data_IF_159372675704
#
_entry.id   IF_159372675704
#
_cell.length_a   1.000
_cell.length_b   1.000
_cell.length_c   1.000
_cell.angle_alpha   90.00
_cell.angle_beta   90.00
_cell.angle_gamma   90.00
#
_symmetry.space_group_name_H-M   'P 1'
#
loop_
_entity.id
_entity.type
_entity.pdbx_description
1 polymer ?
2 non-polymer ?
3 water ?
#
# COMPACT_ATOMS: atom_id res chain seq x y z
N UNK A 6 -25.98 11.99 3.68
CA UNK A 6 -25.19 11.66 2.48
C UNK A 6 -23.76 12.22 2.52
N UNK A 7 -22.79 11.40 2.13
CA UNK A 7 -21.38 11.75 2.27
C UNK A 7 -20.44 10.84 1.45
N UNK A 8 -19.18 11.25 1.34
CA UNK A 8 -18.15 10.48 0.65
C UNK A 8 -17.19 9.82 1.64
N UNK A 9 -17.17 8.47 1.67
CA UNK A 9 -16.23 7.70 2.50
C UNK A 9 -14.80 7.71 1.93
N UNK A 10 -13.80 7.52 2.80
CA UNK A 10 -12.39 7.69 2.45
C UNK A 10 -11.99 6.70 1.38
N UNK A 11 -11.08 7.08 0.49
CA UNK A 11 -10.51 6.12 -0.45
C UNK A 11 -9.15 5.68 0.07
N UNK A 12 -8.69 4.52 -0.38
CA UNK A 12 -7.41 4.03 0.12
C UNK A 12 -6.72 2.99 -0.75
N UNK A 13 -5.40 2.96 -0.61
CA UNK A 13 -4.56 1.97 -1.24
C UNK A 13 -3.72 1.31 -0.16
N UNK A 14 -3.37 0.05 -0.38
CA UNK A 14 -2.38 -0.60 0.45
C UNK A 14 -1.28 -1.16 -0.42
N UNK A 15 -0.05 -1.14 0.09
CA UNK A 15 1.00 -1.99 -0.46
C UNK A 15 1.62 -2.82 0.67
N UNK A 16 1.81 -4.11 0.40
CA UNK A 16 2.30 -5.02 1.43
C UNK A 16 3.78 -5.32 1.41
N UNK A 17 4.43 -5.24 2.56
CA UNK A 17 5.84 -5.60 2.64
C UNK A 17 6.00 -6.84 3.52
N UNK A 18 7.22 -7.32 3.67
CA UNK A 18 7.43 -8.64 4.26
C UNK A 18 6.82 -8.73 5.66
N UNK A 19 6.92 -7.67 6.44
CA UNK A 19 6.28 -7.67 7.77
C UNK A 19 5.54 -6.39 8.11
N UNK A 20 5.09 -5.64 7.11
CA UNK A 20 4.26 -4.47 7.39
C UNK A 20 3.47 -4.08 6.15
N UNK A 21 2.35 -3.41 6.37
CA UNK A 21 1.52 -2.92 5.27
C UNK A 21 1.46 -1.40 5.28
N UNK A 22 1.76 -0.77 4.14
CA UNK A 22 1.63 0.69 4.06
C UNK A 22 0.27 1.10 3.55
N UNK A 23 -0.50 1.72 4.43
CA UNK A 23 -1.86 2.13 4.08
C UNK A 23 -1.93 3.63 3.74
N UNK A 24 -2.38 3.92 2.53
CA UNK A 24 -2.47 5.28 2.02
C UNK A 24 -3.93 5.69 1.90
N UNK A 25 -4.34 6.66 2.72
CA UNK A 25 -5.72 7.15 2.79
C UNK A 25 -5.87 8.52 2.13
N UNK A 26 -6.95 8.71 1.38
CA UNK A 26 -7.29 10.04 0.89
C UNK A 26 -8.60 10.53 1.49
N UNK A 27 -8.51 11.49 2.43
CA UNK A 27 -9.69 12.01 3.12
C UNK A 27 -10.27 13.23 2.41
N UNK A 40 -12.70 8.50 15.15
CA UNK A 40 -13.71 8.60 14.09
C UNK A 40 -13.29 7.88 12.78
N UNK A 41 -12.06 8.10 12.29
CA UNK A 41 -11.59 7.30 11.14
C UNK A 41 -10.85 6.01 11.55
N UNK A 42 -11.27 4.89 10.98
CA UNK A 42 -10.78 3.58 11.40
C UNK A 42 -10.12 2.78 10.27
N UNK A 43 -8.97 2.21 10.59
CA UNK A 43 -8.31 1.27 9.70
C UNK A 43 -8.33 -0.10 10.34
N UNK A 44 -9.12 -0.98 9.73
CA UNK A 44 -9.36 -2.31 10.25
C UNK A 44 -8.42 -3.30 9.56
N UNK A 45 -7.71 -4.08 10.37
CA UNK A 45 -6.74 -5.07 9.89
C UNK A 45 -7.27 -6.47 10.17
N UNK A 46 -7.61 -7.23 9.14
CA UNK A 46 -8.08 -8.60 9.38
C UNK A 46 -7.05 -9.65 8.98
N UNK A 47 -6.77 -10.57 9.90
CA UNK A 47 -6.05 -11.79 9.57
C UNK A 47 -7.07 -12.91 9.78
N UNK A 48 -6.67 -14.16 9.68
CA UNK A 48 -7.66 -15.23 9.81
C UNK A 48 -8.08 -15.47 11.27
N UNK A 49 -9.37 -15.27 11.53
CA UNK A 49 -9.90 -15.29 12.88
C UNK A 49 -9.83 -13.95 13.59
N UNK A 50 -8.91 -13.08 13.17
CA UNK A 50 -8.61 -11.88 13.92
C UNK A 50 -8.96 -10.57 13.22
N UNK A 51 -9.51 -9.63 13.99
CA UNK A 51 -9.76 -8.27 13.52
C UNK A 51 -9.19 -7.26 14.51
N UNK A 52 -8.24 -6.44 14.04
CA UNK A 52 -7.67 -5.37 14.86
C UNK A 52 -8.16 -4.03 14.36
N UNK A 53 -8.58 -3.15 15.26
CA UNK A 53 -9.00 -1.80 14.87
C UNK A 53 -7.94 -0.75 15.19
N UNK A 54 -7.38 -0.12 14.15
CA UNK A 54 -6.37 0.92 14.33
C UNK A 54 -6.98 2.32 14.18
N UNK A 55 -6.46 3.25 14.97
CA UNK A 55 -6.93 4.65 15.03
C UNK A 55 -5.82 5.63 14.66
N UNK A 56 -5.77 6.03 13.42
CA UNK A 56 -4.72 6.92 12.99
C UNK A 56 -4.95 8.30 13.47
N UNK A 57 -3.89 9.01 13.81
CA UNK A 57 -3.98 10.39 14.22
C UNK A 57 -4.37 11.29 13.09
N UNK A 58 -5.62 11.66 13.01
CA UNK A 58 -6.12 12.44 11.93
C UNK A 58 -6.34 13.88 12.37
N UNK A 65 -4.80 13.25 3.06
CA UNK A 65 -3.78 12.39 2.49
C UNK A 65 -2.65 11.99 3.40
N UNK A 66 -2.85 10.99 4.24
CA UNK A 66 -1.81 10.52 5.13
C UNK A 66 -1.43 9.07 4.88
N UNK A 67 -0.28 8.65 5.34
CA UNK A 67 0.05 7.22 5.31
C UNK A 67 0.14 6.60 6.71
N UNK A 68 -0.49 5.44 6.89
CA UNK A 68 -0.41 4.74 8.17
C UNK A 68 0.12 3.34 7.95
N UNK A 69 1.09 2.97 8.78
CA UNK A 69 1.83 1.73 8.61
C UNK A 69 1.53 0.71 9.68
N UNK A 70 0.94 -0.42 9.26
CA UNK A 70 0.63 -1.52 10.15
C UNK A 70 1.84 -2.45 10.13
N UNK A 71 2.43 -2.64 11.31
CA UNK A 71 3.73 -3.31 11.46
C UNK A 71 3.63 -4.61 12.27
N UNK A 72 4.78 -5.21 12.58
CA UNK A 72 4.83 -6.45 13.36
C UNK A 72 3.93 -7.53 12.74
N UNK A 73 3.96 -7.65 11.41
CA UNK A 73 3.14 -8.67 10.77
C UNK A 73 3.94 -9.92 10.36
N UNK A 74 3.22 -10.97 9.98
CA UNK A 74 3.83 -12.26 9.63
C UNK A 74 3.97 -12.39 8.12
N UNK A 75 5.20 -12.65 7.68
CA UNK A 75 5.50 -12.96 6.32
C UNK A 75 4.79 -14.14 5.80
N UNK A 76 4.28 -14.03 4.61
CA UNK A 76 3.65 -15.11 3.93
C UNK A 76 2.33 -15.39 4.50
N UNK A 77 1.65 -14.33 4.89
CA UNK A 77 0.38 -14.41 5.52
C UNK A 77 -0.51 -13.49 4.76
N UNK A 78 -1.77 -13.82 4.70
CA UNK A 78 -2.77 -12.93 4.14
C UNK A 78 -3.37 -11.98 5.17
N UNK A 79 -3.50 -10.71 4.79
CA UNK A 79 -4.14 -9.70 5.61
C UNK A 79 -5.15 -8.94 4.74
N UNK A 80 -6.25 -8.46 5.34
CA UNK A 80 -7.21 -7.65 4.60
C UNK A 80 -7.39 -6.31 5.31
N UNK A 81 -7.64 -5.26 4.54
CA UNK A 81 -7.77 -3.95 5.13
C UNK A 81 -9.05 -3.27 4.68
N UNK A 82 -9.65 -2.56 5.63
CA UNK A 82 -10.89 -1.83 5.43
C UNK A 82 -10.76 -0.48 6.11
N UNK A 83 -11.28 0.56 5.49
CA UNK A 83 -11.14 1.91 6.01
C UNK A 83 -12.52 2.54 6.01
N UNK A 84 -12.83 3.25 7.08
CA UNK A 84 -14.19 3.77 7.22
C UNK A 84 -14.35 4.77 8.36
N UNK A 85 -15.34 5.65 8.23
CA UNK A 85 -15.68 6.59 9.28
C UNK A 85 -16.67 5.96 10.28
N UNK A 86 -16.49 6.27 11.57
CA UNK A 86 -17.34 5.73 12.63
C UNK A 86 -18.19 6.85 13.24
N UNK A 87 -19.41 6.51 13.65
CA UNK A 87 -20.44 7.51 14.02
C UNK A 87 -20.96 7.35 15.46
N UNK A 93 -22.51 3.01 9.82
CA UNK A 93 -21.13 2.59 9.53
C UNK A 93 -21.02 1.78 8.22
N UNK A 94 -20.35 2.34 7.22
CA UNK A 94 -20.12 1.59 5.99
C UNK A 94 -18.68 1.13 5.92
N UNK A 95 -18.45 -0.14 6.20
CA UNK A 95 -17.12 -0.70 6.06
C UNK A 95 -16.77 -0.74 4.58
N UNK A 96 -15.60 -0.23 4.23
CA UNK A 96 -15.16 -0.22 2.84
C UNK A 96 -15.09 -1.65 2.31
N UNK A 97 -15.04 -1.81 0.99
CA UNK A 97 -14.70 -3.15 0.53
C UNK A 97 -13.28 -3.47 0.99
N UNK A 98 -13.01 -4.69 1.30
CA UNK A 98 -11.69 -5.03 1.74
C UNK A 98 -10.67 -5.05 0.64
N UNK A 99 -9.49 -4.55 0.95
CA UNK A 99 -8.36 -4.72 0.05
C UNK A 99 -7.41 -5.72 0.72
N UNK A 100 -7.00 -6.73 -0.01
CA UNK A 100 -6.17 -7.76 0.63
C UNK A 100 -4.85 -7.93 -0.12
N UNK A 101 -3.83 -8.39 0.61
CA UNK A 101 -2.52 -8.65 0.00
C UNK A 101 -1.80 -9.80 0.70
N UNK A 102 -0.84 -10.42 -0.01
CA UNK A 102 -0.04 -11.50 0.58
C UNK A 102 1.37 -11.00 0.84
N UNK A 103 1.76 -11.00 2.11
CA UNK A 103 3.06 -10.50 2.46
C UNK A 103 4.11 -11.41 1.85
N UNK A 104 5.19 -10.82 1.32
CA UNK A 104 6.30 -11.59 0.73
C UNK A 104 7.06 -12.32 1.85
N UNK A 105 7.89 -13.32 1.48
CA UNK A 105 8.70 -14.07 2.45
C UNK A 105 9.88 -13.26 3.00
N UNK B 7 -24.88 -16.32 -6.36
CA UNK B 7 -23.69 -17.19 -6.25
C UNK B 7 -22.50 -16.58 -5.52
N UNK B 8 -21.99 -17.32 -4.54
CA UNK B 8 -20.82 -16.92 -3.76
C UNK B 8 -19.58 -16.91 -4.66
N UNK B 9 -18.65 -15.95 -4.44
CA UNK B 9 -17.44 -15.84 -5.25
C UNK B 9 -16.48 -17.01 -5.05
N UNK B 10 -15.77 -17.41 -6.11
CA UNK B 10 -14.77 -18.48 -6.04
C UNK B 10 -13.48 -18.05 -5.35
N UNK B 11 -12.59 -19.01 -5.11
CA UNK B 11 -11.27 -18.74 -4.54
C UNK B 11 -10.28 -18.43 -5.67
N UNK B 12 -9.32 -17.53 -5.39
CA UNK B 12 -8.31 -17.13 -6.36
C UNK B 12 -7.06 -16.55 -5.69
N UNK B 13 -5.94 -16.58 -6.42
CA UNK B 13 -4.72 -15.94 -5.98
C UNK B 13 -4.16 -15.13 -7.15
N UNK B 14 -3.31 -14.15 -6.86
CA UNK B 14 -2.65 -13.41 -7.92
C UNK B 14 -1.16 -13.28 -7.64
N UNK B 15 -0.37 -13.18 -8.70
CA UNK B 15 1.01 -12.69 -8.51
C UNK B 15 1.38 -11.68 -9.60
N UNK B 16 2.04 -10.61 -9.18
CA UNK B 16 2.23 -9.47 -10.04
C UNK B 16 3.58 -9.43 -10.73
N UNK B 17 3.60 -8.96 -11.98
CA UNK B 17 4.84 -8.78 -12.71
C UNK B 17 4.88 -7.37 -13.29
N UNK B 18 6.02 -7.01 -13.89
CA UNK B 18 6.21 -5.69 -14.48
C UNK B 18 5.02 -5.22 -15.32
N UNK B 19 4.47 -6.11 -16.15
CA UNK B 19 3.42 -5.69 -17.07
C UNK B 19 2.17 -6.55 -17.09
N UNK B 20 2.12 -7.53 -16.21
CA UNK B 20 0.90 -8.32 -16.14
C UNK B 20 0.73 -8.92 -14.75
N UNK B 21 -0.47 -9.44 -14.52
CA UNK B 21 -0.79 -10.13 -13.30
C UNK B 21 -1.32 -11.52 -13.64
N UNK B 22 -0.70 -12.52 -13.03
CA UNK B 22 -1.18 -13.89 -13.09
C UNK B 22 -2.34 -14.09 -12.13
N UNK B 23 -3.45 -14.60 -12.64
CA UNK B 23 -4.60 -14.89 -11.79
C UNK B 23 -4.95 -16.38 -11.85
N UNK B 24 -4.98 -17.04 -10.68
CA UNK B 24 -5.40 -18.44 -10.58
C UNK B 24 -6.71 -18.56 -9.84
N UNK B 25 -7.69 -19.19 -10.48
CA UNK B 25 -8.99 -19.40 -9.82
C UNK B 25 -9.26 -20.89 -9.60
N UNK B 26 -9.89 -21.20 -8.47
CA UNK B 26 -10.30 -22.56 -8.15
C UNK B 26 -11.81 -22.59 -8.00
N UNK B 27 -12.42 -23.71 -8.41
CA UNK B 27 -13.88 -23.81 -8.46
C UNK B 27 -14.44 -24.86 -7.53
N UNK B 39 -23.94 -18.80 -15.87
CA UNK B 39 -22.95 -18.16 -15.05
C UNK B 39 -21.62 -17.99 -15.77
N UNK B 40 -21.17 -16.75 -15.89
CA UNK B 40 -19.85 -16.50 -16.40
C UNK B 40 -18.95 -16.07 -15.30
N UNK B 41 -17.68 -16.35 -15.46
CA UNK B 41 -16.70 -15.84 -14.56
C UNK B 41 -16.21 -14.48 -14.97
N UNK B 42 -16.22 -13.54 -14.06
CA UNK B 42 -15.61 -12.23 -14.25
C UNK B 42 -14.36 -12.08 -13.39
N UNK B 43 -13.29 -11.61 -14.03
CA UNK B 43 -12.07 -11.25 -13.32
C UNK B 43 -11.93 -9.74 -13.47
N UNK B 44 -12.08 -9.02 -12.36
CA UNK B 44 -12.16 -7.57 -12.46
C UNK B 44 -10.90 -6.92 -11.90
N UNK B 45 -10.43 -5.91 -12.62
CA UNK B 45 -9.09 -5.34 -12.48
C UNK B 45 -9.34 -3.86 -12.24
N UNK B 46 -8.55 -3.24 -11.37
CA UNK B 46 -8.74 -1.80 -11.15
C UNK B 46 -7.54 -1.09 -10.57
N UNK B 47 -7.42 0.17 -10.92
CA UNK B 47 -6.38 1.03 -10.49
C UNK B 47 -6.84 2.44 -10.63
N UNK B 48 -6.69 3.22 -9.59
CA UNK B 48 -7.05 4.63 -9.55
C UNK B 48 -8.37 5.10 -10.05
N UNK B 49 -9.40 4.33 -9.87
CA UNK B 49 -10.68 4.75 -10.34
C UNK B 49 -11.08 4.08 -11.62
N UNK B 50 -10.12 3.49 -12.28
CA UNK B 50 -10.41 2.89 -13.56
C UNK B 50 -10.64 1.40 -13.34
N UNK B 51 -11.65 0.84 -14.01
CA UNK B 51 -12.08 -0.52 -13.78
C UNK B 51 -12.37 -1.27 -15.09
N UNK B 52 -12.02 -2.55 -15.12
CA UNK B 52 -12.24 -3.35 -16.33
C UNK B 52 -12.56 -4.81 -16.00
N UNK B 53 -13.70 -5.28 -16.50
CA UNK B 53 -14.14 -6.65 -16.32
C UNK B 53 -13.61 -7.58 -17.43
N UNK B 54 -12.91 -8.64 -17.06
CA UNK B 54 -12.49 -9.64 -18.02
C UNK B 54 -13.45 -10.82 -17.94
N UNK B 55 -13.94 -11.28 -19.10
CA UNK B 55 -14.87 -12.42 -19.11
C UNK B 55 -14.35 -13.53 -20.02
N UNK B 56 -13.31 -14.24 -19.58
CA UNK B 56 -12.78 -15.32 -20.43
C UNK B 56 -13.87 -16.36 -20.68
N UNK B 57 -13.74 -17.08 -21.79
CA UNK B 57 -14.50 -18.29 -22.04
C UNK B 57 -13.70 -19.48 -21.49
N UNK B 58 -14.41 -20.54 -21.12
CA UNK B 58 -13.80 -21.65 -20.39
C UNK B 58 -14.31 -23.03 -20.86
N UNK B 65 -8.75 -25.63 -11.68
CA UNK B 65 -7.65 -24.68 -11.57
C UNK B 65 -7.39 -23.92 -12.87
N UNK B 66 -8.19 -22.88 -13.10
CA UNK B 66 -8.10 -22.03 -14.29
C UNK B 66 -7.09 -20.91 -14.09
N UNK B 67 -6.39 -20.57 -15.16
CA UNK B 67 -5.41 -19.50 -15.10
C UNK B 67 -5.67 -18.48 -16.17
N UNK B 68 -5.53 -17.22 -15.82
CA UNK B 68 -5.76 -16.15 -16.76
C UNK B 68 -4.72 -15.06 -16.54
N UNK B 69 -4.40 -14.34 -17.61
CA UNK B 69 -3.41 -13.29 -17.49
C UNK B 69 -4.02 -11.93 -17.74
N UNK B 70 -3.76 -10.99 -16.84
CA UNK B 70 -4.16 -9.61 -17.07
C UNK B 70 -2.95 -8.90 -17.62
N UNK B 71 -3.03 -8.51 -18.89
CA UNK B 71 -1.86 -7.95 -19.55
C UNK B 71 -1.98 -6.45 -19.71
N UNK B 72 -1.04 -5.90 -20.47
CA UNK B 72 -1.09 -4.50 -20.80
C UNK B 72 -1.07 -3.56 -19.58
N UNK B 73 -0.34 -3.96 -18.54
CA UNK B 73 -0.27 -3.18 -17.31
C UNK B 73 1.03 -2.39 -17.15
N UNK B 74 0.98 -1.32 -16.35
CA UNK B 74 2.11 -0.41 -16.12
C UNK B 74 2.92 -0.72 -14.85
N UNK B 75 4.26 -0.79 -14.98
CA UNK B 75 5.16 -1.06 -13.83
C UNK B 75 4.98 -0.01 -12.75
N UNK B 76 5.36 -0.34 -11.52
CA UNK B 76 5.20 0.56 -10.36
C UNK B 76 3.79 1.13 -10.24
N UNK B 77 2.79 0.33 -10.65
CA UNK B 77 1.40 0.73 -10.52
C UNK B 77 0.66 -0.22 -9.60
N UNK B 78 -0.22 0.32 -8.76
CA UNK B 78 -0.93 -0.50 -7.81
C UNK B 78 -2.24 -1.02 -8.41
N UNK B 79 -2.44 -2.34 -8.36
CA UNK B 79 -3.69 -2.91 -8.92
C UNK B 79 -4.43 -3.78 -7.89
N UNK B 80 -5.76 -3.78 -8.00
CA UNK B 80 -6.60 -4.66 -7.19
C UNK B 80 -7.45 -5.48 -8.14
N UNK B 81 -7.59 -6.78 -7.83
CA UNK B 81 -8.37 -7.70 -8.63
C UNK B 81 -9.50 -8.29 -7.78
N UNK B 82 -10.64 -8.47 -8.43
CA UNK B 82 -11.78 -9.10 -7.80
C UNK B 82 -12.25 -10.18 -8.75
N UNK B 83 -12.85 -11.23 -8.20
CA UNK B 83 -13.26 -12.36 -9.00
C UNK B 83 -14.67 -12.78 -8.56
N UNK B 84 -15.61 -12.82 -9.50
CA UNK B 84 -16.96 -13.24 -9.14
C UNK B 84 -17.74 -13.91 -10.28
N UNK B 85 -19.01 -14.19 -10.00
CA UNK B 85 -19.85 -14.97 -10.90
C UNK B 85 -21.18 -14.28 -11.26
N UNK B 86 -21.38 -14.02 -12.55
CA UNK B 86 -22.58 -13.32 -13.01
C UNK B 86 -23.31 -14.04 -14.15
N UNK B 87 -24.63 -13.83 -14.22
CA UNK B 87 -25.43 -14.25 -15.39
C UNK B 87 -25.73 -13.07 -16.35
N UNK B 88 -25.75 -11.85 -15.80
CA UNK B 88 -25.95 -10.61 -16.56
C UNK B 88 -25.27 -9.47 -15.80
N UNK B 89 -25.32 -8.24 -16.33
CA UNK B 89 -24.68 -7.10 -15.65
C UNK B 89 -25.66 -6.10 -15.01
N UNK B 91 -28.21 -6.35 -12.99
CA UNK B 91 -28.17 -7.68 -12.39
C UNK B 91 -27.36 -7.67 -11.08
N UNK B 92 -27.78 -8.46 -10.10
CA UNK B 92 -27.08 -8.50 -8.82
C UNK B 92 -25.95 -9.54 -8.76
N UNK B 93 -24.83 -9.17 -8.13
CA UNK B 93 -23.66 -10.04 -7.94
C UNK B 93 -23.02 -9.79 -6.57
N UNK B 94 -22.33 -10.80 -6.05
CA UNK B 94 -21.53 -10.66 -4.82
C UNK B 94 -20.03 -10.71 -5.17
N UNK B 95 -19.30 -9.65 -4.85
CA UNK B 95 -17.93 -9.53 -5.31
C UNK B 95 -16.95 -10.07 -4.29
N UNK B 96 -15.84 -10.64 -4.77
CA UNK B 96 -14.85 -11.15 -3.85
C UNK B 96 -14.15 -9.97 -3.19
N UNK B 97 -13.57 -10.19 -2.00
CA UNK B 97 -12.61 -9.18 -1.53
C UNK B 97 -11.56 -8.93 -2.60
N UNK B 98 -11.11 -7.69 -2.72
CA UNK B 98 -10.06 -7.31 -3.63
C UNK B 98 -8.73 -7.93 -3.21
N UNK B 99 -7.97 -8.40 -4.20
CA UNK B 99 -6.59 -8.80 -3.93
C UNK B 99 -5.68 -7.81 -4.66
N UNK B 100 -4.75 -7.23 -3.92
CA UNK B 100 -4.00 -6.11 -4.45
C UNK B 100 -2.50 -6.36 -4.57
N UNK B 101 -1.89 -5.65 -5.51
CA UNK B 101 -0.45 -5.77 -5.69
C UNK B 101 0.17 -4.57 -6.40
N UNK B 102 1.41 -4.29 -6.02
CA UNK B 102 2.18 -3.23 -6.63
C UNK B 102 3.19 -3.87 -7.57
N UNK B 103 3.06 -3.59 -8.87
CA UNK B 103 3.96 -4.17 -9.88
C UNK B 103 5.36 -3.61 -9.72
N UNK B 104 6.37 -4.47 -9.86
CA UNK B 104 7.80 -4.17 -9.81
C UNK B 104 8.23 -3.32 -11.00
N UNK B 105 9.40 -2.64 -10.89
CA UNK B 105 10.00 -1.91 -12.02
C UNK B 105 10.46 -2.87 -13.12
N UNK C 6 13.58 12.59 20.04
CA UNK C 6 14.32 12.41 21.25
C UNK C 6 15.47 11.50 21.06
N UNK C 7 15.53 10.86 19.93
CA UNK C 7 16.52 9.83 19.81
C UNK C 7 17.31 9.89 18.54
N UNK C 8 18.22 8.96 18.41
CA UNK C 8 19.06 8.88 17.24
C UNK C 8 18.35 8.38 16.04
N UNK C 9 18.81 8.87 14.94
CA UNK C 9 18.27 8.56 13.61
C UNK C 9 18.44 7.15 13.18
N UNK C 10 17.52 6.57 12.46
CA UNK C 10 17.70 5.18 12.15
C UNK C 10 18.71 5.05 11.03
N UNK C 11 19.23 3.88 10.83
CA UNK C 11 20.00 3.70 9.61
C UNK C 11 19.01 3.75 8.45
N UNK C 12 19.49 4.14 7.28
CA UNK C 12 18.64 4.08 6.10
C UNK C 12 19.44 4.12 4.80
N UNK C 13 18.88 3.46 3.78
CA UNK C 13 19.42 3.51 2.44
C UNK C 13 18.28 3.89 1.49
N UNK C 14 18.63 4.49 0.35
CA UNK C 14 17.62 4.79 -0.66
C UNK C 14 17.97 4.21 -2.02
N UNK C 15 16.96 3.77 -2.75
CA UNK C 15 17.18 3.41 -4.14
C UNK C 15 16.20 4.13 -5.07
N UNK C 16 16.75 4.78 -6.09
CA UNK C 16 15.95 5.61 -6.96
C UNK C 16 15.51 4.90 -8.21
N UNK C 17 14.24 5.08 -8.59
CA UNK C 17 13.74 4.59 -9.87
C UNK C 17 13.26 5.75 -10.74
N UNK C 18 12.70 5.44 -11.89
CA UNK C 18 12.25 6.47 -12.82
C UNK C 18 11.34 7.52 -12.18
N UNK C 19 10.34 7.08 -11.42
CA UNK C 19 9.38 8.04 -10.85
C UNK C 19 9.18 7.91 -9.34
N UNK C 20 9.92 7.00 -8.72
CA UNK C 20 9.80 6.81 -7.28
C UNK C 20 11.12 6.45 -6.62
N UNK C 21 11.12 6.51 -5.29
CA UNK C 21 12.28 6.16 -4.47
C UNK C 21 11.84 5.25 -3.33
N UNK C 22 12.56 4.13 -3.16
CA UNK C 22 12.39 3.29 -2.00
C UNK C 22 13.30 3.72 -0.86
N UNK C 23 12.68 3.97 0.29
CA UNK C 23 13.44 4.30 1.48
C UNK C 23 13.36 3.14 2.48
N UNK C 24 14.51 2.57 2.82
CA UNK C 24 14.55 1.48 3.78
C UNK C 24 15.17 1.98 5.07
N UNK C 25 14.40 1.98 6.15
CA UNK C 25 14.96 2.33 7.45
C UNK C 25 15.08 1.13 8.36
N UNK C 26 16.19 1.07 9.10
CA UNK C 26 16.38 0.04 10.12
C UNK C 26 16.31 0.67 11.51
N UNK C 27 15.34 0.18 12.30
CA UNK C 27 15.30 0.48 13.71
C UNK C 27 15.89 -0.70 14.48
N UNK C 28 16.53 -0.44 15.63
CA UNK C 28 17.08 -1.51 16.49
C UNK C 28 16.01 -2.52 16.89
N UNK C 37 8.63 9.18 25.10
CA UNK C 37 7.24 9.35 24.66
C UNK C 37 7.05 8.79 23.26
N UNK C 38 5.96 9.19 22.59
CA UNK C 38 5.66 8.67 21.25
C UNK C 38 6.43 9.40 20.14
N UNK C 39 7.23 8.64 19.39
CA UNK C 39 8.10 9.22 18.35
C UNK C 39 7.65 8.97 16.91
N UNK C 40 7.72 10.00 16.09
CA UNK C 40 7.35 9.89 14.70
C UNK C 40 8.56 9.81 13.81
N UNK C 41 8.45 9.00 12.75
CA UNK C 41 9.48 8.97 11.73
C UNK C 41 9.24 10.07 10.70
N UNK C 42 10.27 10.84 10.43
CA UNK C 42 10.19 11.86 9.41
C UNK C 42 11.19 11.57 8.30
N UNK C 43 10.71 11.62 7.07
CA UNK C 43 11.53 11.42 5.91
C UNK C 43 11.55 12.70 5.11
N UNK C 44 12.68 13.40 5.18
CA UNK C 44 12.86 14.69 4.52
C UNK C 44 13.33 14.52 3.07
N UNK C 45 12.55 15.08 2.14
CA UNK C 45 12.89 15.02 0.72
C UNK C 45 13.28 16.41 0.22
N UNK C 46 14.39 16.51 -0.50
CA UNK C 46 14.75 17.78 -1.10
C UNK C 46 15.28 17.65 -2.53
N UNK C 47 14.73 18.48 -3.42
CA UNK C 47 15.24 18.63 -4.77
C UNK C 47 14.87 20.02 -5.29
N UNK C 48 15.69 20.55 -6.20
CA UNK C 48 15.44 21.84 -6.82
C UNK C 48 15.27 22.98 -5.81
N UNK C 49 15.99 22.91 -4.70
CA UNK C 49 15.84 23.90 -3.65
C UNK C 49 14.48 23.92 -2.97
N UNK C 50 13.84 22.76 -2.87
CA UNK C 50 12.57 22.61 -2.17
C UNK C 50 12.62 21.43 -1.19
N UNK C 51 12.15 21.66 0.04
CA UNK C 51 12.12 20.64 1.08
C UNK C 51 10.69 20.20 1.37
N UNK C 52 10.38 18.93 1.12
CA UNK C 52 9.08 18.37 1.50
C UNK C 52 9.33 17.42 2.65
N UNK C 53 8.37 17.30 3.56
CA UNK C 53 8.53 16.39 4.70
C UNK C 53 7.49 15.27 4.64
N UNK C 54 7.93 14.03 4.81
CA UNK C 54 6.98 12.91 4.87
C UNK C 54 6.87 12.34 6.29
N UNK C 55 5.68 12.36 6.88
CA UNK C 55 5.51 11.86 8.23
C UNK C 55 4.47 10.75 8.34
N UNK C 56 4.86 9.53 7.94
CA UNK C 56 3.92 8.41 8.09
C UNK C 56 3.79 7.97 9.55
N UNK C 57 2.56 7.75 10.01
CA UNK C 57 2.36 7.14 11.32
C UNK C 57 2.67 5.63 11.30
N UNK C 58 3.52 5.18 12.19
CA UNK C 58 3.75 3.77 12.37
C UNK C 58 3.10 3.41 13.67
N UNK C 59 2.47 2.28 13.69
CA UNK C 59 1.68 1.91 14.81
C UNK C 59 2.56 1.53 15.97
N UNK C 60 2.33 2.19 17.09
CA UNK C 60 3.05 1.90 18.29
C UNK C 60 4.49 2.23 18.22
N UNK C 61 5.29 1.45 18.92
CA UNK C 61 6.74 1.58 18.84
C UNK C 61 7.25 1.02 17.51
N UNK C 62 8.50 1.34 17.19
CA UNK C 62 9.07 0.93 15.91
C UNK C 62 10.35 0.12 16.08
N UNK C 63 10.43 -0.99 15.36
CA UNK C 63 11.65 -1.78 15.35
C UNK C 63 11.72 -2.59 14.08
N UNK C 64 12.94 -2.93 13.67
CA UNK C 64 13.16 -3.65 12.45
C UNK C 64 13.08 -2.74 11.25
N UNK C 65 13.02 -3.36 10.09
CA UNK C 65 13.09 -2.64 8.82
C UNK C 65 11.73 -2.18 8.33
N UNK C 66 11.72 -1.04 7.65
CA UNK C 66 10.53 -0.59 6.97
C UNK C 66 10.90 0.02 5.66
N UNK C 67 9.94 0.01 4.75
CA UNK C 67 10.10 0.73 3.50
C UNK C 67 9.00 1.77 3.41
N UNK C 68 9.36 2.92 2.88
CA UNK C 68 8.40 3.95 2.59
C UNK C 68 8.68 4.38 1.16
N UNK C 69 7.61 4.48 0.37
CA UNK C 69 7.74 4.87 -1.02
C UNK C 69 7.43 6.34 -1.24
N UNK C 70 8.41 7.05 -1.81
CA UNK C 70 8.22 8.41 -2.27
C UNK C 70 7.95 8.35 -3.78
N UNK C 71 6.72 8.62 -4.20
CA UNK C 71 6.37 8.43 -5.61
C UNK C 71 6.04 9.72 -6.32
N UNK C 72 5.52 9.61 -7.54
CA UNK C 72 5.05 10.79 -8.25
C UNK C 72 6.25 11.76 -8.35
N UNK C 73 7.32 11.29 -8.96
CA UNK C 73 8.58 12.03 -9.00
C UNK C 73 9.01 12.34 -10.45
N UNK C 74 10.08 13.11 -10.61
CA UNK C 74 10.49 13.57 -11.94
C UNK C 74 11.72 12.82 -12.43
N UNK C 75 11.58 12.11 -13.56
CA UNK C 75 12.73 11.40 -14.13
C UNK C 75 13.91 12.33 -14.30
N UNK C 76 15.11 11.75 -14.31
CA UNK C 76 16.33 12.52 -14.56
C UNK C 76 16.46 13.72 -13.61
N UNK C 77 16.10 13.53 -12.35
CA UNK C 77 16.17 14.60 -11.38
C UNK C 77 16.84 14.15 -10.10
N UNK C 78 17.69 15.02 -9.56
CA UNK C 78 18.36 14.74 -8.29
C UNK C 78 17.43 14.89 -7.09
N UNK C 79 17.39 13.85 -6.27
CA UNK C 79 16.74 13.96 -4.97
C UNK C 79 17.71 13.69 -3.82
N UNK C 80 17.43 14.30 -2.68
CA UNK C 80 18.16 14.03 -1.46
C UNK C 80 17.18 13.71 -0.35
N UNK C 81 17.58 12.76 0.48
CA UNK C 81 16.71 12.31 1.55
C UNK C 81 17.45 12.34 2.88
N UNK C 82 16.69 12.58 3.95
CA UNK C 82 17.22 12.60 5.31
C UNK C 82 16.15 12.04 6.21
N UNK C 83 16.53 11.32 7.25
CA UNK C 83 15.53 10.79 8.19
C UNK C 83 15.77 11.26 9.61
N UNK C 84 14.67 11.33 10.37
CA UNK C 84 14.79 11.63 11.78
C UNK C 84 13.52 11.36 12.58
N UNK C 85 13.72 11.26 13.89
CA UNK C 85 12.64 11.04 14.81
C UNK C 85 12.32 12.37 15.48
N UNK C 86 11.06 12.62 15.73
CA UNK C 86 10.66 13.78 16.45
C UNK C 86 9.46 13.41 17.27
N UNK C 87 9.20 14.16 18.31
CA UNK C 87 7.98 14.07 19.02
C UNK C 87 7.17 15.18 18.48
N UNK C 88 7.81 16.27 18.19
CA UNK C 88 7.11 17.46 17.85
C UNK C 88 7.82 18.19 16.77
N UNK C 89 7.08 18.92 15.97
CA UNK C 89 7.63 19.70 14.88
C UNK C 89 8.63 20.75 15.38
N UNK C 90 8.39 21.32 16.55
CA UNK C 90 9.24 22.41 17.02
C UNK C 90 10.33 21.98 18.01
N UNK C 91 10.52 20.68 18.20
CA UNK C 91 11.62 20.25 19.08
C UNK C 91 12.95 20.18 18.35
N UNK C 92 14.03 20.21 19.14
CA UNK C 92 15.36 19.88 18.68
C UNK C 92 15.32 18.45 18.10
N UNK C 93 16.01 18.24 17.00
CA UNK C 93 15.90 16.99 16.29
C UNK C 93 17.27 16.59 15.73
N UNK C 94 17.54 15.29 15.69
CA UNK C 94 18.83 14.84 15.22
C UNK C 94 18.72 14.26 13.79
N UNK C 95 19.20 15.01 12.81
CA UNK C 95 18.99 14.60 11.43
C UNK C 95 20.13 13.76 10.88
N UNK C 96 19.79 12.61 10.32
CA UNK C 96 20.77 11.83 9.58
C UNK C 96 21.39 12.69 8.50
N UNK C 97 22.63 12.36 8.14
CA UNK C 97 23.28 12.91 6.93
C UNK C 97 22.42 12.59 5.71
N UNK C 98 22.61 13.34 4.62
CA UNK C 98 21.81 13.16 3.41
C UNK C 98 22.27 11.96 2.59
N UNK C 99 21.32 11.31 1.93
CA UNK C 99 21.65 10.37 0.88
C UNK C 99 20.96 10.86 -0.40
N UNK C 100 21.69 10.80 -1.51
CA UNK C 100 21.22 11.44 -2.74
C UNK C 100 21.24 10.47 -3.90
N UNK C 101 20.31 10.68 -4.83
CA UNK C 101 20.22 9.82 -6.02
C UNK C 101 19.61 10.56 -7.22
N UNK C 102 20.09 10.24 -8.40
CA UNK C 102 19.57 10.82 -9.63
C UNK C 102 18.62 9.84 -10.27
N UNK C 103 17.34 10.20 -10.37
CA UNK C 103 16.37 9.29 -10.99
C UNK C 103 16.73 9.03 -12.44
N UNK C 104 16.66 7.76 -12.86
CA UNK C 104 16.90 7.33 -14.25
C UNK C 104 15.89 7.93 -15.22
N UNK C 105 16.31 8.17 -16.48
CA UNK C 105 15.39 8.65 -17.52
C UNK C 105 14.53 7.51 -18.04
X LIG D 1 3.79 -1.96 19.34
X LIG E 1 2.49 10.96 5.16
#
# INVERSE_FOLDING_TARGET
>A
ADPDXSFEPPEFEIVGFTNHINVMVKFPSIVEEELQFDLSLVIEEQSEGIVKKHKPEIKGNXSGNFTYIIDKLIPNTNYCVSVYLEHSDEQAVIKSPLKCTLLPP
>B
ADPDXSFEPPEFEIVGFTNHINVMVKFPSIVEEELQFDLSLVIEEQSEGIVKKHKPEIKGNXSGNFTYIIDKLIPNTNYCVSVYLEHSDEQAVIKSPLKCTLLPP
>C
ADPDXSFEPPEFEIVGFTNHINVMVKFPSIVEEELQFDLSLVIEEQSEGIVKKHKPEIKGNMSGNFTYIIDKLIPNTNYCVSVYLEHSDEQAVIKSPLKCTLLPP
>D hetero
1 CL CL
>E hetero
1 CL CL
#
